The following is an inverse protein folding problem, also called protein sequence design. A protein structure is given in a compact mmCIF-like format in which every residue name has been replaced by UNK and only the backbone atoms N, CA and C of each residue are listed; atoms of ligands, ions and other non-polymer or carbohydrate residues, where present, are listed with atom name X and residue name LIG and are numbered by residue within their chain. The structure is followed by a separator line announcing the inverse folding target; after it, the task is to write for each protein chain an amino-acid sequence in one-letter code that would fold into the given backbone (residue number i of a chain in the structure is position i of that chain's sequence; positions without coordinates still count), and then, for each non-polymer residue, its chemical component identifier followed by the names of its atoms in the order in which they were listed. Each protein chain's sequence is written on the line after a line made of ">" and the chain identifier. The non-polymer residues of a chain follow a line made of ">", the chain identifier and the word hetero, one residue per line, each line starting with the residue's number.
data_IF_887556697440
#
_entry.id   IF_887556697440
#
_cell.length_a   1.000
_cell.length_b   1.000
_cell.length_c   1.000
_cell.angle_alpha   90.00
_cell.angle_beta   90.00
_cell.angle_gamma   90.00
#
_symmetry.space_group_name_H-M   'P 1'
#
loop_
_entity.id
_entity.type
_entity.pdbx_description
1 polymer ?
#
# COMPACT_ATOMS: atom_id res chain seq x y z
N UNK A 1 14.09 16.33 13.91
CA UNK A 1 13.76 16.58 12.40
C UNK A 1 12.05 16.81 12.41
N UNK A 2 11.97 18.67 12.40
CA UNK A 2 10.93 19.15 12.61
C UNK A 2 9.99 18.91 11.27
N UNK A 3 8.89 17.95 11.24
CA UNK A 3 7.99 18.21 10.54
C UNK A 3 8.13 18.33 8.67
N UNK A 4 8.68 17.57 8.15
CA UNK A 4 8.90 17.01 6.45
C UNK A 4 7.54 16.43 5.89
N UNK A 5 7.30 17.20 5.07
CA UNK A 5 6.24 16.80 3.86
C UNK A 5 6.69 15.73 3.05
N UNK A 6 5.90 14.78 2.77
CA UNK A 6 6.47 13.62 1.87
C UNK A 6 5.65 13.56 0.59
N UNK A 7 6.11 13.54 -0.45
CA UNK A 7 5.54 13.75 -1.50
C UNK A 7 5.49 12.32 -2.82
N UNK A 8 4.31 12.18 -3.19
CA UNK A 8 4.27 10.71 -3.73
C UNK A 8 4.44 11.38 -5.61
N UNK A 9 5.75 11.38 -5.89
CA UNK A 9 6.17 11.55 -7.47
C UNK A 9 5.89 10.41 -8.18
N UNK A 10 5.75 9.07 -7.98
CA UNK A 10 6.24 8.62 -8.65
C UNK A 10 4.97 7.30 -8.56
N UNK A 11 4.53 6.75 -9.59
CA UNK A 11 3.96 4.82 -9.28
C UNK A 11 4.35 4.15 -10.11
N UNK A 12 5.23 3.15 -9.81
CA UNK A 12 5.74 2.37 -10.58
C UNK A 12 4.72 1.23 -10.40
N UNK A 13 4.81 0.64 -11.70
CA UNK A 13 3.82 -0.33 -12.01
C UNK A 13 5.18 -1.82 -12.42
N UNK A 14 5.12 -3.20 -11.20
CA UNK A 14 6.41 -3.64 -11.32
C UNK A 14 5.56 -4.81 -12.70
N UNK A 15 6.38 -5.68 -13.25
CA UNK A 15 5.89 -7.28 -13.36
C UNK A 15 5.28 -8.05 -12.24
N UNK A 16 4.04 -8.02 -12.42
CA UNK A 16 2.96 -9.06 -11.18
C UNK A 16 2.03 -10.00 -11.71
N UNK A 17 1.87 -10.76 -11.01
CA UNK A 17 0.75 -11.53 -11.48
C UNK A 17 -0.59 -11.35 -10.63
N UNK A 18 -1.78 -11.22 -11.07
CA UNK A 18 -2.98 -10.74 -9.94
C UNK A 18 -4.07 -11.33 -10.92
N UNK A 19 -4.48 -11.92 -9.65
CA UNK A 19 -5.96 -12.71 -9.36
C UNK A 19 -7.18 -11.32 -9.07
N UNK A 20 -8.12 -11.93 -8.86
CA UNK A 20 -9.66 -11.34 -8.23
C UNK A 20 -9.16 -10.30 -6.82
N UNK A 21 -8.49 -11.54 -5.82
CA UNK A 21 -8.47 -10.88 -4.78
C UNK A 21 -6.54 -11.50 -4.18
N UNK A 22 -6.04 -11.29 -5.44
CA UNK A 22 -4.51 -10.80 -4.81
C UNK A 22 -3.58 -10.58 -5.91
N UNK A 23 -2.53 -10.10 -6.16
CA UNK A 23 -1.55 -9.33 -6.77
C UNK A 23 0.04 -9.68 -5.92
N UNK A 24 0.55 -10.55 -6.80
CA UNK A 24 1.59 -10.99 -6.57
C UNK A 24 3.37 -10.28 -7.30
N UNK A 25 3.83 -9.35 -7.05
CA UNK A 25 5.01 -8.64 -7.55
C UNK A 25 6.12 -9.42 -8.08
N UNK A 26 6.84 -9.28 -9.13
CA UNK A 26 7.93 -10.18 -9.49
C UNK A 26 8.84 -8.80 -9.79
N UNK A 27 10.14 -9.54 -9.82
CA UNK A 27 11.26 -8.50 -10.18
C UNK A 27 11.34 -6.94 -9.56
N UNK A 28 11.69 -7.28 -8.59
CA UNK A 28 11.57 -5.97 -6.88
C UNK A 28 12.86 -5.33 -7.30
N UNK A 29 13.97 -6.63 -7.97
CA UNK A 29 15.04 -5.89 -8.25
C UNK A 29 15.21 -4.47 -9.36
N UNK A 30 14.45 -4.48 -10.32
CA UNK A 30 14.13 -3.38 -11.18
C UNK A 30 13.46 -2.59 -10.90
N UNK A 31 12.06 -2.66 -9.79
CA UNK A 31 11.56 -1.51 -9.13
C UNK A 31 13.01 -0.56 -8.21
N UNK A 32 13.48 -1.84 -7.54
CA UNK A 32 14.93 -1.01 -6.48
C UNK A 32 15.75 -0.13 -7.63
N UNK A 33 16.06 -0.78 -9.04
CA UNK A 33 17.05 -0.03 -9.44
C UNK A 33 16.30 1.04 -10.33
N UNK A 34 15.28 1.26 -10.75
CA UNK A 34 14.61 2.44 -10.74
C UNK A 34 14.45 3.01 -9.85
N UNK A 35 14.39 3.25 -8.88
CA UNK A 35 14.13 4.03 -7.80
C UNK A 35 15.55 4.22 -7.09
N UNK A 36 16.76 3.61 -7.15
CA UNK A 36 17.34 4.48 -7.13
C UNK A 36 17.90 5.26 -7.87
N UNK A 37 17.81 4.95 -9.32
CA UNK A 37 18.63 5.85 -10.37
C UNK A 37 17.88 7.05 -10.56
N UNK A 38 16.67 7.18 -9.82
CA UNK A 38 15.86 8.58 -9.84
C UNK A 38 15.87 9.03 -8.46
N UNK A 39 16.55 8.71 -7.60
CA UNK A 39 16.61 9.39 -5.94
C UNK A 39 15.56 9.26 -5.64
N UNK A 40 14.36 8.40 -5.77
CA UNK A 40 13.29 8.00 -4.92
C UNK A 40 12.86 7.00 -3.91
N UNK A 41 12.30 7.50 -2.51
CA UNK A 41 12.26 6.13 -1.37
C UNK A 41 10.66 5.75 -1.79
N UNK A 42 10.11 4.37 -0.94
CA UNK A 42 9.06 4.04 -1.22
C UNK A 42 8.34 4.69 0.00
N UNK A 43 6.82 5.47 -0.72
CA UNK A 43 5.85 5.66 0.34
C UNK A 43 4.87 5.13 0.91
N UNK A 44 5.02 3.94 0.14
CA UNK A 44 3.54 3.40 0.38
C UNK A 44 3.64 2.27 -1.09
N UNK A 45 2.26 1.78 -1.32
CA UNK A 45 1.83 0.85 -2.50
C UNK A 45 0.32 1.35 -2.56
N UNK A 46 0.06 0.43 -4.49
CA UNK A 46 -1.99 0.86 -4.72
C UNK A 46 -1.82 -0.09 -5.13
N UNK A 47 -2.85 -0.63 -5.19
CA UNK A 47 -4.28 -1.55 -5.66
C UNK A 47 -5.24 -1.47 -5.95
N UNK A 48 -6.16 -2.18 -6.98
CA UNK A 48 -7.60 -2.23 -7.18
C UNK A 48 -8.39 -3.39 -6.43
N UNK A 49 -9.29 -3.12 -6.12
CA UNK A 49 -10.29 -4.15 -5.68
C UNK A 49 -11.60 -3.82 -6.35
N UNK A 50 -11.02 -4.56 -7.83
CA UNK A 50 -12.32 -4.45 -9.06
C UNK A 50 -13.77 -4.39 -8.88
N UNK A 51 -14.06 -5.24 -7.62
CA UNK A 51 -15.80 -5.79 -7.54
C UNK A 51 -15.81 -5.47 -6.16
N UNK A 52 -14.72 -4.90 -5.08
CA UNK A 52 -15.49 -5.04 -3.35
C UNK A 52 -15.26 -3.54 -2.98
N UNK A 53 -15.44 -3.13 -2.32
CA UNK A 53 -15.27 -1.92 -1.34
C UNK A 53 -13.86 -1.62 -0.86
N UNK A 54 -13.35 -0.12 -0.42
CA UNK A 54 -12.34 0.25 -0.38
C UNK A 54 -11.68 -0.48 1.29
N UNK A 55 -10.92 -1.52 1.80
CA UNK A 55 -10.50 -1.94 2.70
C UNK A 55 -9.53 -2.42 2.71
N UNK A 56 -8.28 -2.84 3.88
CA UNK A 56 -7.30 -4.15 3.67
C UNK A 56 -8.09 -5.28 4.15
N UNK A 57 -7.49 -5.95 2.96
CA UNK A 57 -7.67 -7.67 3.36
C UNK A 57 -6.67 -8.13 4.25
N UNK A 58 -6.69 -9.37 4.67
CA UNK A 58 -5.90 -10.12 5.22
C UNK A 58 -4.52 -10.23 4.58
N UNK A 59 -4.44 -10.28 3.37
CA UNK A 59 -3.16 -10.26 2.62
C UNK A 59 -2.52 -8.61 2.29
N UNK A 60 -3.90 -7.83 2.49
CA UNK A 60 -3.09 -6.49 2.33
C UNK A 60 -2.20 -5.90 3.72
N UNK A 61 -3.10 -6.80 5.05
CA UNK A 61 -2.80 -6.17 6.25
C UNK A 61 -1.10 -6.46 6.60
N UNK A 62 -0.49 -7.66 6.07
CA UNK A 62 0.42 -8.63 5.96
C UNK A 62 1.23 -8.04 4.99
N UNK A 63 1.09 -7.51 3.58
CA UNK A 63 1.78 -7.01 2.74
C UNK A 63 2.42 -5.66 3.57
N UNK A 64 1.10 -4.64 3.82
CA UNK A 64 1.29 -3.26 4.48
C UNK A 64 1.85 -3.30 5.72
N UNK A 65 2.25 -4.40 6.36
CA UNK A 65 3.32 -4.21 7.86
C UNK A 65 4.39 -4.55 7.71
N UNK A 66 4.78 -4.49 6.48
CA UNK A 66 6.05 -4.64 5.84
C UNK A 66 6.84 -3.65 5.34
N UNK A 67 5.87 -2.62 4.90
CA UNK A 67 5.72 -1.42 4.23
C UNK A 67 6.32 -0.21 5.88
N UNK A 68 5.16 -0.78 6.56
CA UNK A 68 4.79 0.15 7.79
C UNK A 68 5.93 0.04 8.66
N UNK A 69 6.52 -0.72 9.04
CA UNK A 69 7.89 -1.30 9.28
C UNK A 69 9.06 -0.47 8.97
N UNK A 70 8.96 -0.49 7.85
CA UNK A 70 10.04 0.06 7.11
C UNK A 70 10.07 1.61 6.88
N UNK A 71 8.88 2.29 6.97
CA UNK A 71 8.54 3.65 7.28
C UNK A 71 7.22 3.81 8.10
N UNK A 72 6.88 4.47 8.98
CA UNK A 72 5.91 4.64 9.32
C UNK A 72 4.64 5.86 8.67
N UNK A 73 4.80 6.56 8.22
CA UNK A 73 4.25 7.22 7.48
C UNK A 73 3.90 6.53 5.76
N UNK A 74 4.21 5.21 5.76
CA UNK A 74 4.02 4.79 4.56
C UNK A 74 2.39 4.42 4.48
N UNK A 75 1.82 4.10 3.09
CA UNK A 75 0.46 4.50 3.19
C UNK A 75 0.26 3.39 2.11
N UNK A 76 -0.84 2.62 2.25
CA UNK A 76 -1.57 1.53 1.23
C UNK A 76 -3.44 2.16 0.80
N UNK A 77 -2.89 2.50 -0.26
CA UNK A 77 -4.30 2.92 -1.19
C UNK A 77 -4.84 2.17 -2.09
N UNK A 78 -6.25 2.09 -1.58
CA UNK A 78 -7.17 0.80 -2.21
C UNK A 78 -7.98 1.49 -3.30
N UNK A 79 -8.05 1.13 -4.77
CA UNK A 79 -9.20 2.24 -5.80
C UNK A 79 -9.66 0.72 -6.05
N UNK A 80 -11.47 1.34 -5.39
CA UNK A 80 -12.17 0.43 -5.41
C UNK A 80 -13.60 0.91 -7.13
N UNK A 81 -13.13 1.13 -7.80
CA UNK A 81 -13.66 1.49 -9.11
C UNK A 81 -15.41 1.09 -9.07
N UNK A 82 -15.60 0.00 -8.96
CA UNK A 82 -17.05 -0.38 -8.81
C UNK A 82 -18.06 0.64 -7.67
N UNK A 83 -17.21 1.04 -6.75
CA UNK A 83 -17.82 2.09 -5.63
C UNK A 83 -17.99 3.10 -5.68
N UNK A 84 -16.97 3.54 -6.94
CA UNK A 84 -16.42 4.85 -7.07
C UNK A 84 -15.49 5.69 -5.33
N UNK A 85 -14.68 4.50 -5.01
CA UNK A 85 -14.17 5.06 -4.18
C UNK A 85 -13.02 4.81 -3.95
N UNK A 86 -12.00 5.76 -3.20
CA UNK A 86 -11.05 5.70 -3.23
C UNK A 86 -10.42 5.48 -1.18
N UNK A 87 -9.99 4.06 -0.83
CA UNK A 87 -9.32 4.02 0.39
C UNK A 87 -7.43 4.60 0.36
N UNK A 88 -7.48 5.19 1.56
CA UNK A 88 -5.99 5.52 2.07
C UNK A 88 -5.80 5.02 3.60
N UNK A 89 -4.89 3.84 3.49
CA UNK A 89 -5.04 3.14 4.97
C UNK A 89 -3.60 3.11 5.44
N UNK A 90 -3.63 3.24 6.40
CA UNK A 90 -2.99 2.49 7.88
C UNK A 90 -2.86 1.85 8.90
N UNK A 91 -1.95 0.65 8.84
CA UNK A 91 -1.97 -0.09 10.13
C UNK A 91 -2.00 0.62 11.63
N UNK A 92 -3.11 0.18 12.66
CA UNK A 92 -3.35 0.63 13.86
C UNK A 92 -2.01 0.28 14.38
N UNK A 93 -1.51 0.64 15.78
CA UNK A 93 -0.95 0.06 16.47
C UNK A 93 -0.62 -0.95 16.97
N UNK A 94 -2.41 -1.30 17.34
CA UNK A 94 -2.55 -2.88 17.47
C UNK A 94 -2.64 -3.79 16.30
N UNK A 95 -2.97 -2.98 14.87
CA UNK A 95 -2.35 -4.13 13.58
C UNK A 95 -1.47 -4.39 13.45
N UNK A 96 -0.29 -3.04 13.72
CA UNK A 96 1.06 -3.44 13.30
C UNK A 96 1.64 -4.68 14.36
N UNK A 97 1.22 -4.32 15.72
CA UNK A 97 1.74 -5.56 16.38
C UNK A 97 1.07 -6.93 16.12
N UNK A 98 -0.20 -7.16 16.34
CA UNK A 98 -1.26 -8.47 15.70
C UNK A 98 -0.22 -9.04 14.24
N UNK A 99 -0.57 -8.56 13.37
CA UNK A 99 0.10 -9.06 12.03
C UNK A 99 1.72 -9.11 12.17
N UNK A 100 2.27 -7.98 12.77
CA UNK A 100 3.66 -8.63 13.09
C UNK A 100 4.24 -9.90 14.07
N UNK A 101 2.95 -10.44 14.48
CA UNK A 101 3.62 -11.39 15.52
C UNK A 101 3.01 -12.91 14.60
N UNK A 102 1.83 -12.49 13.97
CA UNK A 102 1.48 -13.62 13.00
C UNK A 102 2.25 -14.26 12.22
N UNK A 103 2.13 -16.18 12.45
CA UNK A 103 3.25 -16.53 11.59
C UNK A 103 2.36 -17.73 10.40
N UNK A 104 0.84 -17.72 10.43
CA UNK A 104 0.19 -18.18 9.80
C UNK A 104 0.50 -18.34 8.30
N UNK A 105 0.46 -19.36 7.04
CA UNK A 105 0.76 -18.89 5.98
C UNK A 105 -1.27 -19.34 5.21
N UNK A 106 -0.53 -18.57 3.70
CA UNK A 106 -1.63 -18.51 3.05
C UNK A 106 -3.11 -17.85 3.53
N UNK A 107 -4.11 -17.82 3.11
CA UNK A 107 -5.11 -16.91 3.23
C UNK A 107 -5.96 -17.27 4.70
N UNK A 108 -5.93 -16.40 5.44
CA UNK A 108 -6.08 -16.46 6.89
C UNK A 108 -7.15 -15.13 7.31
N UNK A 109 -8.39 -15.85 8.32
CA UNK A 109 -8.93 -14.25 8.75
C UNK A 109 -8.07 -13.64 9.84
N UNK A 110 -8.30 -12.52 10.26
CA UNK A 110 -7.92 -12.07 11.77
C UNK A 110 -9.56 -11.22 12.35
N UNK A 111 -9.14 -11.80 13.36
CA UNK A 111 -10.38 -11.33 14.35
C UNK A 111 -10.78 -9.61 14.35
N UNK A 112 -11.64 -9.11 14.23
CA UNK A 112 -11.85 -7.57 14.23
C UNK A 112 -10.76 -7.25 13.04
N UNK A 113 -10.78 -7.51 11.88
CA UNK A 113 -9.91 -6.74 10.77
C UNK A 113 -9.77 -5.60 10.52
N UNK A 114 -11.30 -4.82 10.94
CA UNK A 114 -11.67 -3.64 10.77
C UNK A 114 -11.03 -2.62 11.42
N UNK A 115 -10.51 -2.88 13.26
CA UNK A 115 -10.22 -2.42 13.67
C UNK A 115 -8.61 -2.44 13.56
N UNK A 116 -7.79 -3.05 12.95
CA UNK A 116 -6.28 -3.15 12.26
C UNK A 116 -5.17 -2.21 11.54
N UNK A 117 -6.75 -1.37 11.26
CA UNK A 117 -6.48 -0.36 10.24
C UNK A 117 -7.45 0.52 9.98
N UNK A 118 -7.00 2.17 9.63
CA UNK A 118 -7.46 2.93 10.13
C UNK A 118 -7.44 4.11 8.68
N UNK A 119 -8.52 4.84 8.21
CA UNK A 119 -7.92 5.93 6.81
C UNK A 119 -7.28 6.82 7.54
N UNK A 120 -6.39 7.17 6.92
CA UNK A 120 -5.60 8.39 7.02
C UNK A 120 -6.12 9.56 6.85
N UNK A 121 -6.18 10.84 7.63
CA UNK A 121 -7.16 11.96 7.37
C UNK A 121 -6.10 12.74 7.12
N UNK A 122 -4.91 12.60 7.41
CA UNK A 122 -3.61 13.46 6.94
C UNK A 122 -2.92 13.60 5.45
N UNK A 123 -3.69 12.71 4.85
CA UNK A 123 -3.19 13.11 3.67
C UNK A 123 -3.65 13.96 2.48
N UNK A 124 -3.49 14.97 1.40
CA UNK A 124 -3.84 16.07 0.74
C UNK A 124 -3.50 15.96 -0.44
N UNK A 125 -4.60 15.57 -1.32
CA UNK A 125 -4.26 15.95 -2.77
C UNK A 125 -4.36 16.90 -3.07
N UNK A 126 -3.80 17.21 -4.19
CA UNK A 126 -3.14 18.30 -4.75
C UNK A 126 -3.05 17.91 -6.42
N UNK A 127 -4.47 18.87 -7.09
CA UNK A 127 -4.20 18.37 -8.40
C UNK A 127 -3.14 19.86 -9.20
N UNK A 128 -2.73 20.43 -8.39
CA UNK A 128 -1.34 21.38 -9.22
C UNK A 128 -0.34 20.40 -9.44
N UNK A 129 0.05 19.54 -8.90
CA UNK A 129 1.37 18.55 -9.02
C UNK A 129 1.07 17.67 -9.74
N UNK A 130 1.96 16.94 -10.38
CA UNK A 130 2.14 16.16 -11.30
C UNK A 130 2.95 15.10 -11.11
N UNK A 131 2.09 13.94 -10.94
CA UNK A 131 3.00 12.41 -10.66
C UNK A 131 3.19 11.44 -12.37
N UNK A 132 4.04 10.70 -11.97
CA UNK A 132 4.71 9.75 -13.34
C UNK A 132 4.09 8.49 -13.21
N UNK A 133 3.61 7.84 -13.92
CA UNK A 133 3.52 6.38 -14.00
C UNK A 133 4.44 5.86 -14.63
N UNK A 134 4.90 5.01 -14.54
CA UNK A 134 6.15 4.22 -14.79
C UNK A 134 5.82 2.52 -14.77
N UNK A 135 5.54 2.18 -16.35
CA UNK A 135 5.14 0.70 -16.58
C UNK A 135 6.05 -0.69 -16.64
N UNK A 136 6.22 -1.44 -15.78
CA UNK A 136 7.40 -2.73 -16.37
C UNK A 136 6.72 -3.79 -16.10
N UNK A 137 5.64 -4.04 -16.64
CA UNK A 137 4.96 -5.15 -16.61
C UNK A 137 5.64 -5.71 -17.93
#
# INVERSE_FOLDING_TARGET
>A
ITGGVCRITHAVIPKQTGAADSCDTHNEEEVFAYQDANNLITLGWIHTHPSQTAFLSSVDLHTHCSYQLMLSEAVAIVVAPKFNEVGIFRLSERGMKEINECRKVGFHPHENSSALFFYCHDIRFENSLTATVVDLR
#
